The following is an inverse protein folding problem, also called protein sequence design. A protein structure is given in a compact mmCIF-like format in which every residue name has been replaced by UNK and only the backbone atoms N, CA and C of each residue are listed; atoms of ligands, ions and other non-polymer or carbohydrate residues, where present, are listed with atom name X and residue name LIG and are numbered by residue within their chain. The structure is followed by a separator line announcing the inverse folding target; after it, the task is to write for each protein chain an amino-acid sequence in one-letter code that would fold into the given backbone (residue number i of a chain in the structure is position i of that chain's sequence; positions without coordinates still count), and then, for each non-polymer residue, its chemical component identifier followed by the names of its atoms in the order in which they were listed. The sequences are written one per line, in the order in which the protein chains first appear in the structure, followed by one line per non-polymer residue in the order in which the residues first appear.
data_IF_778842052801
#
_entry.id   IF_778842052801
#
_cell.length_a   1.000
_cell.length_b   1.000
_cell.length_c   1.000
_cell.angle_alpha   90.00
_cell.angle_beta   90.00
_cell.angle_gamma   90.00
#
_symmetry.space_group_name_H-M   'P 1'
#
loop_
_entity.id
_entity.type
_entity.pdbx_description
1 polymer ?
#
# COMPACT_ATOMS: atom_id res chain seq x y z
N UNK A 1 -35.68 22.04 -60.55
CA UNK A 1 -35.17 20.85 -59.54
C UNK A 1 -34.30 21.34 -58.86
N UNK A 2 -34.93 21.61 -57.15
CA UNK A 2 -33.98 21.88 -56.19
C UNK A 2 -33.22 20.99 -54.99
N UNK A 3 -31.98 21.06 -55.32
CA UNK A 3 -31.38 20.13 -54.12
C UNK A 3 -31.69 20.54 -52.80
N UNK A 4 -31.93 19.46 -51.86
CA UNK A 4 -32.31 20.16 -50.92
C UNK A 4 -30.72 19.80 -49.86
N UNK A 5 -29.98 20.70 -49.27
CA UNK A 5 -28.69 19.61 -48.49
C UNK A 5 -29.40 19.96 -47.08
N UNK A 6 -29.13 18.31 -46.80
CA UNK A 6 -29.38 18.54 -45.33
C UNK A 6 -28.23 18.41 -44.47
N UNK A 7 -28.04 19.21 -43.66
CA UNK A 7 -27.00 19.40 -42.28
C UNK A 7 -26.99 18.88 -41.22
N UNK A 8 -26.29 17.55 -41.55
CA UNK A 8 -26.27 16.71 -39.83
C UNK A 8 -25.46 17.92 -39.13
N UNK A 9 -25.71 18.14 -38.14
CA UNK A 9 -25.93 19.13 -36.87
C UNK A 9 -24.56 17.46 -35.88
N UNK A 10 -23.68 17.40 -35.73
CA UNK A 10 -23.16 16.88 -34.65
C UNK A 10 -23.18 17.83 -33.32
N UNK A 11 -23.94 16.95 -32.50
CA UNK A 11 -24.05 17.93 -31.35
C UNK A 11 -22.80 17.07 -30.26
N UNK A 12 -21.68 17.12 -30.19
CA UNK A 12 -20.11 17.00 -29.17
C UNK A 12 -21.04 17.04 -28.00
N UNK A 13 -21.21 15.93 -27.30
CA UNK A 13 -21.90 16.02 -25.90
C UNK A 13 -20.76 15.99 -24.87
N UNK A 14 -20.37 17.25 -24.66
CA UNK A 14 -19.26 17.58 -23.61
C UNK A 14 -19.59 17.04 -22.17
N UNK A 15 -19.57 15.88 -21.49
CA UNK A 15 -19.24 15.38 -20.22
C UNK A 15 -18.13 15.70 -19.73
N UNK A 16 -19.00 17.07 -19.09
CA UNK A 16 -18.12 17.99 -17.58
C UNK A 16 -18.22 16.56 -16.82
N UNK A 17 -16.57 15.90 -16.65
CA UNK A 17 -16.58 15.34 -15.26
C UNK A 17 -16.59 15.86 -14.30
N UNK A 18 -17.80 16.71 -13.28
CA UNK A 18 -17.48 17.47 -11.86
C UNK A 18 -16.64 16.12 -10.92
N UNK A 19 -15.64 17.27 -10.41
CA UNK A 19 -14.79 16.24 -9.71
C UNK A 19 -15.32 17.00 -8.31
N UNK A 20 -16.28 16.44 -7.67
CA UNK A 20 -16.14 17.01 -6.35
C UNK A 20 -15.34 16.71 -5.12
N UNK A 21 -14.00 17.58 -5.39
CA UNK A 21 -13.11 17.56 -3.96
C UNK A 21 -14.02 17.79 -2.85
N UNK A 22 -14.11 16.14 -2.61
CA UNK A 22 -14.11 16.47 -0.50
C UNK A 22 -13.27 16.89 0.13
N UNK A 23 -13.08 17.76 0.94
CA UNK A 23 -12.10 18.14 1.39
C UNK A 23 -11.81 17.34 2.59
N UNK A 24 -10.74 16.51 2.29
CA UNK A 24 -9.98 15.80 3.74
C UNK A 24 -9.13 16.81 4.64
N UNK A 25 -10.57 16.73 5.47
CA UNK A 25 -10.16 17.64 6.69
C UNK A 25 -9.18 16.48 7.65
N UNK A 26 -7.86 16.19 7.47
CA UNK A 26 -7.10 15.88 8.54
C UNK A 26 -6.06 16.38 8.46
N UNK A 27 -6.56 17.57 9.71
CA UNK A 27 -4.93 17.90 10.38
C UNK A 27 -4.31 17.23 11.48
N UNK A 28 -3.55 16.12 10.81
CA UNK A 28 -2.95 15.15 11.41
C UNK A 28 -1.03 16.18 12.29
N UNK A 29 -1.99 17.00 13.28
CA UNK A 29 -0.50 17.46 14.15
C UNK A 29 0.17 16.65 14.46
N UNK A 30 1.64 16.32 13.83
CA UNK A 30 2.64 15.42 13.72
C UNK A 30 2.69 14.80 15.99
N UNK A 31 3.24 13.61 16.09
CA UNK A 31 3.62 13.17 17.29
C UNK A 31 3.01 13.11 18.37
N UNK A 32 1.40 12.85 18.34
CA UNK A 32 0.63 12.59 19.83
C UNK A 32 0.46 11.38 19.04
N UNK A 33 0.87 10.18 20.19
CA UNK A 33 -0.11 8.91 20.49
C UNK A 33 -1.41 9.25 20.60
N UNK A 34 -2.56 8.32 20.01
CA UNK A 34 -3.67 8.45 20.11
C UNK A 34 -3.76 8.26 21.29
N UNK A 35 -4.70 9.01 22.62
CA UNK A 35 -5.26 8.20 23.87
C UNK A 35 -5.70 6.87 23.67
N UNK A 36 -5.15 5.85 24.15
CA UNK A 36 -5.43 4.66 24.21
C UNK A 36 -5.20 3.70 23.44
N UNK A 37 -4.56 4.14 22.02
CA UNK A 37 -4.41 3.16 20.77
C UNK A 37 -3.14 1.65 21.40
N UNK A 38 -3.60 0.83 20.84
CA UNK A 38 -2.65 -0.24 21.26
C UNK A 38 -1.47 0.20 20.33
N UNK A 39 -0.58 -0.98 20.67
CA UNK A 39 1.03 -0.57 20.94
C UNK A 39 1.46 -2.20 20.65
N UNK A 40 1.92 -2.76 19.49
CA UNK A 40 2.60 -4.14 19.43
C UNK A 40 4.24 -4.19 19.19
N UNK A 41 4.89 -4.83 19.82
CA UNK A 41 6.33 -4.78 19.53
C UNK A 41 6.81 -6.09 18.45
N UNK A 42 7.31 -5.34 17.13
CA UNK A 42 8.01 -6.28 16.22
C UNK A 42 8.71 -5.83 15.69
N UNK A 43 10.14 -6.80 15.14
CA UNK A 43 11.04 -6.22 14.84
C UNK A 43 11.82 -5.52 15.48
N UNK A 44 11.69 -5.46 16.60
CA UNK A 44 12.32 -4.49 17.83
C UNK A 44 12.17 -2.88 17.87
N UNK A 45 10.50 -2.71 16.85
CA UNK A 45 10.43 -1.29 16.64
C UNK A 45 9.06 -1.38 17.67
N UNK A 46 8.44 -0.18 17.95
CA UNK A 46 7.37 0.23 18.07
C UNK A 46 6.24 0.61 17.45
N UNK A 47 5.11 -0.14 17.06
CA UNK A 47 4.16 -0.03 16.16
C UNK A 47 2.76 0.19 16.81
N UNK A 48 2.07 1.47 16.10
CA UNK A 48 0.75 1.60 16.85
C UNK A 48 -0.36 0.79 15.66
N UNK A 49 -0.91 0.22 16.13
CA UNK A 49 -2.09 -0.46 15.32
C UNK A 49 -3.34 0.60 15.55
N UNK A 50 -3.79 0.52 14.32
CA UNK A 50 -4.39 1.69 13.89
C UNK A 50 -6.25 1.33 13.86
N UNK A 51 -7.00 2.34 14.32
CA UNK A 51 -8.42 2.21 13.85
C UNK A 51 -9.24 3.26 13.66
N UNK A 52 -10.06 3.02 13.07
CA UNK A 52 -11.50 4.09 12.70
C UNK A 52 -12.26 3.96 13.24
N UNK A 53 -12.38 3.19 14.38
CA UNK A 53 -13.92 3.33 15.27
C UNK A 53 -15.29 2.64 14.31
N UNK A 54 -16.02 3.39 14.23
CA UNK A 54 -17.62 3.70 13.07
C UNK A 54 -17.42 4.50 12.02
N UNK A 55 -15.96 4.81 11.52
CA UNK A 55 -15.76 5.57 10.37
C UNK A 55 -15.17 4.99 9.32
N UNK A 56 -15.75 5.22 8.16
CA UNK A 56 -14.58 4.49 7.22
C UNK A 56 -13.53 5.32 6.55
N UNK A 57 -11.90 5.37 6.63
CA UNK A 57 -11.45 6.10 6.14
C UNK A 57 -10.32 5.82 5.06
N UNK A 58 -9.54 6.83 4.51
CA UNK A 58 -8.64 6.24 3.60
C UNK A 58 -7.14 5.30 3.96
N UNK A 59 -6.75 3.93 3.04
CA UNK A 59 -7.05 4.46 1.83
C UNK A 59 -8.76 3.70 1.50
N UNK A 60 -9.32 3.26 0.39
CA UNK A 60 -10.52 3.22 -0.08
C UNK A 60 -12.03 4.04 -0.05
N UNK A 61 -13.15 3.80 0.76
CA UNK A 61 -13.28 3.73 2.24
C UNK A 61 -13.51 2.29 2.82
N UNK A 62 -12.43 2.52 3.76
CA UNK A 62 -12.56 0.97 4.60
C UNK A 62 -12.66 1.58 6.11
N UNK A 63 -13.47 0.26 6.73
CA UNK A 63 -13.17 0.47 8.57
C UNK A 63 -11.89 -0.16 8.90
N UNK A 64 -10.71 0.42 9.54
CA UNK A 64 -9.69 -0.33 10.30
C UNK A 64 -9.71 -0.55 11.62
N UNK A 65 -9.22 -1.98 12.05
CA UNK A 65 -9.57 -2.54 13.35
C UNK A 65 -8.06 -2.74 13.97
N UNK A 66 -8.49 -2.09 14.94
CA UNK A 66 -7.02 -2.38 16.04
C UNK A 66 -7.19 -3.88 16.98
N UNK A 67 -8.23 -4.56 16.72
CA UNK A 67 -8.87 -6.11 17.30
C UNK A 67 -7.48 -7.13 16.63
N UNK A 68 -7.10 -7.79 17.87
CA UNK A 68 -6.30 -9.15 17.68
C UNK A 68 -6.40 -10.48 16.45
N UNK A 69 -7.80 -10.35 16.46
CA UNK A 69 -8.20 -10.44 15.00
C UNK A 69 -7.75 -10.18 13.64
N UNK A 70 -7.65 -8.98 13.51
CA UNK A 70 -6.83 -8.37 12.47
C UNK A 70 -5.23 -7.87 12.58
N UNK A 71 -4.63 -7.79 13.92
CA UNK A 71 -3.64 -7.49 14.11
C UNK A 71 -2.95 -8.30 15.13
N UNK A 72 -2.05 -8.81 14.67
CA UNK A 72 -1.44 -9.95 16.17
C UNK A 72 0.07 -10.26 15.62
N UNK A 73 0.88 -10.55 16.81
CA UNK A 73 2.67 -11.30 16.49
C UNK A 73 1.91 -12.85 17.13
N UNK A 74 2.87 -13.61 16.27
CA UNK A 74 2.58 -14.62 17.01
C UNK A 74 3.80 -15.47 17.72
N UNK A 75 3.88 -16.51 18.21
CA UNK A 75 4.80 -17.28 18.92
C UNK A 75 6.42 -16.69 18.41
N UNK A 76 6.22 -17.27 17.12
CA UNK A 76 7.41 -16.70 16.30
C UNK A 76 8.18 -15.54 15.91
N UNK A 77 7.40 -14.31 16.64
CA UNK A 77 7.65 -13.15 16.75
C UNK A 77 7.52 -12.70 15.04
N UNK A 78 6.14 -12.92 14.23
CA UNK A 78 6.07 -12.82 12.82
C UNK A 78 4.75 -11.82 12.93
N UNK A 79 4.39 -10.61 12.39
CA UNK A 79 3.60 -9.36 12.14
C UNK A 79 2.21 -10.27 11.04
N UNK A 80 1.09 -11.10 11.45
CA UNK A 80 0.12 -11.08 11.20
C UNK A 80 -0.93 -10.27 11.11
N UNK A 81 -1.52 -9.55 9.69
CA UNK A 81 -2.54 -8.37 9.35
C UNK A 81 -3.45 -9.70 8.52
N UNK A 82 -4.71 -9.69 9.27
CA UNK A 82 -5.89 -10.07 8.14
C UNK A 82 -6.93 -9.25 8.15
N UNK A 83 -8.03 -9.24 7.11
CA UNK A 83 -8.76 -8.52 7.09
C UNK A 83 -10.04 -9.57 7.38
N UNK A 84 -11.19 -8.98 8.26
CA UNK A 84 -11.63 -9.85 8.89
C UNK A 84 -13.46 -9.57 8.63
N UNK A 85 -14.17 -10.16 8.64
CA UNK A 85 -15.48 -9.76 8.63
C UNK A 85 -16.54 -10.27 9.34
N UNK A 86 -16.94 -9.21 10.05
CA UNK A 86 -17.71 -8.92 11.46
C UNK A 86 -18.44 -8.17 12.31
N UNK A 87 -19.37 -8.11 12.68
CA UNK A 87 -20.69 -7.09 13.01
C UNK A 87 -21.49 -6.69 11.28
N UNK A 88 -21.38 -7.43 10.51
CA UNK A 88 -21.88 -6.75 9.42
C UNK A 88 -21.27 -6.33 8.74
N UNK A 89 -19.51 -5.86 8.63
CA UNK A 89 -18.88 -5.52 8.07
C UNK A 89 -17.61 -5.90 7.83
N UNK A 90 -16.68 -5.63 6.75
CA UNK A 90 -15.24 -5.78 6.60
C UNK A 90 -14.70 -5.24 7.52
N UNK A 91 -13.40 -5.62 8.39
CA UNK A 91 -12.69 -4.62 8.52
C UNK A 91 -11.40 -4.72 8.20
N UNK A 92 -10.55 -3.65 8.15
CA UNK A 92 -8.82 -4.25 7.31
C UNK A 92 -7.88 -3.69 8.65
N UNK A 93 -6.47 -3.73 8.18
CA UNK A 93 -5.29 -3.56 9.05
C UNK A 93 -4.69 -2.89 8.49
N UNK A 94 -4.26 -2.19 9.46
CA UNK A 94 -2.94 -1.27 9.57
C UNK A 94 -2.31 -0.88 11.07
N UNK A 95 -0.91 -1.26 10.62
CA UNK A 95 0.00 -1.05 11.48
C UNK A 95 0.78 0.26 10.86
N UNK A 96 1.38 1.05 12.12
CA UNK A 96 2.66 2.81 11.73
C UNK A 96 3.33 2.36 12.78
N UNK A 97 4.64 2.96 12.35
CA UNK A 97 5.93 3.00 13.35
C UNK A 97 5.66 4.25 14.11
N UNK A 98 6.09 3.97 15.25
CA UNK A 98 5.88 5.14 16.50
C UNK A 98 6.81 6.20 16.29
N UNK A 99 7.76 6.16 15.45
CA UNK A 99 8.75 7.12 15.24
C UNK A 99 8.79 6.66 13.27
N UNK A 100 9.52 8.20 13.57
CA UNK A 100 10.47 8.55 11.63
C UNK A 100 11.51 8.19 11.72
N UNK A 101 12.22 7.56 10.48
CA UNK A 101 13.57 7.21 10.59
C UNK A 101 14.60 8.25 9.13
N UNK A 102 13.33 8.43 8.50
CA UNK A 102 14.15 9.11 7.28
C UNK A 102 14.93 8.58 6.56
N UNK A 103 15.70 9.52 5.73
CA UNK A 103 16.14 8.98 4.57
C UNK A 103 16.88 7.48 5.45
N UNK A 104 17.01 6.54 5.03
CA UNK A 104 17.42 5.00 5.27
C UNK A 104 16.85 3.70 4.19
N UNK A 105 17.44 2.89 4.53
CA UNK A 105 16.93 1.18 3.50
C UNK A 105 15.98 0.58 4.63
N UNK A 106 14.66 0.48 4.14
CA UNK A 106 13.71 -0.05 4.91
C UNK A 106 13.51 -1.55 4.15
N UNK A 107 13.53 -2.75 4.80
CA UNK A 107 13.70 -4.05 4.40
C UNK A 107 12.67 -4.69 5.16
N UNK A 108 11.72 -5.42 4.25
CA UNK A 108 10.84 -5.87 4.67
C UNK A 108 10.30 -8.06 4.06
N UNK A 109 10.81 -8.48 5.34
CA UNK A 109 10.82 -10.01 4.84
C UNK A 109 9.42 -10.54 4.89
N UNK A 110 8.80 -11.13 4.27
CA UNK A 110 7.62 -11.55 3.81
C UNK A 110 8.00 -12.96 3.50
N UNK A 111 6.74 -13.27 4.63
CA UNK A 111 6.21 -15.52 4.36
C UNK A 111 4.89 -15.00 3.90
N UNK A 112 4.40 -14.87 3.12
CA UNK A 112 3.22 -14.69 1.99
C UNK A 112 3.28 -14.96 0.81
N UNK A 113 2.41 -15.05 -0.02
CA UNK A 113 1.67 -14.89 -1.40
C UNK A 113 0.86 -13.82 -1.77
N UNK A 114 1.83 -12.34 -2.61
CA UNK A 114 0.95 -11.75 -2.46
C UNK A 114 0.51 -11.59 -3.68
N UNK A 115 0.77 -12.37 -4.75
CA UNK A 115 0.48 -12.46 -6.28
C UNK A 115 -0.61 -13.41 -6.05
N UNK A 116 -0.92 -14.08 -4.85
CA UNK A 116 -2.30 -15.06 -4.83
C UNK A 116 -3.41 -13.60 -3.96
N UNK A 117 -3.22 -12.88 -3.78
CA UNK A 117 -4.34 -12.15 -3.37
C UNK A 117 -5.41 -11.96 -3.76
N UNK A 118 -7.03 -11.80 -3.52
CA UNK A 118 -7.61 -11.34 -4.42
C UNK A 118 -7.85 -10.15 -4.85
N UNK A 119 -8.21 -9.69 -6.46
CA UNK A 119 -8.18 -8.84 -6.66
C UNK A 119 -8.76 -7.27 -6.23
N UNK A 120 -9.53 -7.72 -5.24
CA UNK A 120 -10.22 -6.65 -4.66
C UNK A 120 -9.22 -5.84 -3.10
N UNK A 121 -8.71 -6.96 -2.98
CA UNK A 121 -7.18 -6.97 -1.67
C UNK A 121 -6.07 -6.23 -2.14
N UNK A 122 -5.67 -5.02 -1.39
CA UNK A 122 -4.40 -4.11 -1.83
C UNK A 122 -3.68 -4.47 -0.17
N UNK A 123 -2.09 -4.55 -0.56
CA UNK A 123 -1.33 -5.16 0.84
C UNK A 123 -0.04 -4.13 0.27
N UNK A 124 -0.13 -2.66 1.42
CA UNK A 124 1.10 -2.06 1.60
C UNK A 124 2.43 -2.01 2.12
N UNK A 125 3.14 -1.98 2.18
CA UNK A 125 4.59 -1.41 2.73
C UNK A 125 5.03 -0.43 2.49
N UNK A 126 5.15 0.59 3.11
CA UNK A 126 5.02 2.27 2.68
C UNK A 126 5.30 3.26 3.68
N UNK A 127 6.22 4.52 3.36
CA UNK A 127 6.52 5.61 4.10
C UNK A 127 5.81 6.03 3.24
N UNK A 128 5.16 6.95 4.56
CA UNK A 128 3.31 8.35 4.66
C UNK A 128 3.80 9.71 5.49
N UNK A 129 3.68 10.68 5.11
CA UNK A 129 3.66 11.71 5.91
C UNK A 129 2.24 12.33 5.57
N UNK A 130 1.94 12.62 4.44
CA UNK A 130 1.19 13.45 3.75
C UNK A 130 0.78 12.46 1.87
N UNK A 131 -0.68 12.26 1.40
CA UNK A 131 -0.81 11.94 -0.26
C UNK A 131 0.05 12.88 -0.93
N UNK A 132 0.78 13.27 -1.17
CA UNK A 132 1.74 14.33 -2.02
C UNK A 132 3.98 13.35 -1.26
N UNK A 133 3.51 12.54 -0.02
CA UNK A 133 4.95 12.42 0.57
C UNK A 133 4.90 11.35 0.64
N UNK A 134 4.77 10.23 0.11
CA UNK A 134 4.71 8.80 0.52
C UNK A 134 5.60 7.95 -1.02
N UNK A 135 6.04 6.70 -0.29
CA UNK A 135 6.85 5.86 -1.15
C UNK A 135 6.32 4.66 -1.05
N UNK A 136 6.00 4.02 -2.43
CA UNK A 136 5.12 2.88 -1.64
C UNK A 136 5.63 1.10 -2.24
N UNK A 137 5.08 0.36 -1.96
CA UNK A 137 5.36 -1.14 -2.67
C UNK A 137 4.04 -1.84 -1.98
N UNK A 138 3.41 -1.78 -3.45
CA UNK A 138 2.02 -2.27 -3.24
C UNK A 138 1.83 -3.74 -4.01
N UNK A 139 1.11 -4.34 -3.40
CA UNK A 139 0.71 -5.76 -3.74
C UNK A 139 -1.23 -5.54 -3.93
N UNK A 140 -1.31 -5.82 -5.61
CA UNK A 140 -3.04 -5.55 -6.00
C UNK A 140 -3.11 -5.59 -6.63
N UNK A 141 -4.19 -6.54 -7.42
CA UNK A 141 -4.79 -6.47 -9.06
C UNK A 141 -5.76 -5.06 -8.97
N UNK A 142 -6.14 -4.41 -8.53
CA UNK A 142 -6.75 -3.59 -8.38
C UNK A 142 -8.38 -3.65 -9.49
N UNK A 143 -8.58 -4.71 -8.47
CA UNK A 143 -10.14 -5.09 -8.95
C UNK A 143 -9.99 -5.50 -10.42
N UNK A 144 -8.87 -5.91 -11.13
CA UNK A 144 -8.75 -6.48 -12.57
C UNK A 144 -7.84 -7.57 -12.27
N UNK A 145 -8.78 -8.88 -12.89
CA UNK A 145 -7.99 -10.32 -12.57
C UNK A 145 -6.94 -10.84 -13.72
N UNK A 146 -6.79 -9.84 -14.71
CA UNK A 146 -5.18 -9.94 -15.34
C UNK A 146 -3.95 -9.02 -15.22
N UNK A 147 -4.65 -8.34 -13.74
CA UNK A 147 -3.22 -6.88 -13.67
C UNK A 147 -2.20 -7.45 -13.54
N UNK A 148 -1.59 -6.98 -13.88
CA UNK A 148 0.32 -7.06 -12.31
C UNK A 148 -0.09 -6.81 -11.29
N UNK A 149 0.59 -7.73 -10.24
CA UNK A 149 0.18 -8.05 -9.23
C UNK A 149 0.64 -6.47 -8.32
N UNK A 150 1.94 -6.34 -8.89
CA UNK A 150 2.34 -5.48 -7.73
C UNK A 150 2.92 -4.14 -8.80
N UNK A 151 3.57 -2.94 -7.51
CA UNK A 151 4.13 -1.93 -7.85
C UNK A 151 4.56 -1.09 -6.89
N UNK A 152 5.55 -0.28 -7.34
CA UNK A 152 6.18 0.68 -6.89
C UNK A 152 5.67 1.93 -6.83
N UNK A 153 5.66 2.58 -6.09
CA UNK A 153 4.73 4.05 -6.48
C UNK A 153 5.58 5.12 -5.88
N UNK A 154 6.04 6.63 -6.40
CA UNK A 154 6.00 7.68 -5.61
C UNK A 154 4.96 8.38 -6.36
N UNK A 155 4.74 9.00 -4.85
CA UNK A 155 2.99 10.21 -4.88
C UNK A 155 4.10 11.59 -5.35
N UNK A 156 2.68 11.78 -6.15
CA UNK A 156 1.56 11.50 -6.99
C UNK A 156 1.17 10.08 -7.91
N UNK A 157 0.79 9.41 -8.05
CA UNK A 157 0.59 8.27 -8.45
C UNK A 157 0.44 8.78 -10.09
N UNK A 158 -0.50 9.72 -9.99
CA UNK A 158 -1.03 10.55 -11.44
C UNK A 158 0.17 11.05 -12.31
N UNK A 159 1.08 11.12 -11.82
CA UNK A 159 2.35 11.59 -12.39
C UNK A 159 3.32 10.44 -13.23
N UNK A 160 3.57 10.84 -14.46
CA UNK A 160 3.95 10.06 -15.35
C UNK A 160 5.11 9.67 -15.09
N UNK A 161 5.99 8.22 -14.62
CA UNK A 161 7.26 7.99 -14.46
C UNK A 161 7.16 7.47 -13.00
N UNK A 162 5.90 8.10 -12.32
CA UNK A 162 6.26 7.65 -10.84
C UNK A 162 5.70 6.75 -10.08
N UNK A 163 5.71 5.54 -11.45
CA UNK A 163 5.09 4.06 -11.07
C UNK A 163 5.50 2.73 -11.90
N UNK A 164 5.64 1.87 -11.47
CA UNK A 164 6.90 0.91 -12.24
C UNK A 164 5.65 -0.10 -11.65
N UNK A 165 5.15 -0.80 -12.58
CA UNK A 165 4.64 -1.90 -12.56
C UNK A 165 5.15 -3.24 -13.03
N UNK A 166 4.66 -4.54 -12.02
CA UNK A 166 5.59 -6.04 -12.50
C UNK A 166 4.37 -6.88 -11.59
N UNK A 167 5.23 -7.81 -12.20
CA UNK A 167 4.75 -9.48 -12.22
C UNK A 167 5.56 -10.19 -10.58
N UNK A 168 4.93 -10.76 -10.01
CA UNK A 168 5.29 -11.11 -8.71
C UNK A 168 6.32 -12.32 -9.46
N UNK A 169 5.37 -13.54 -9.92
CA UNK A 169 5.79 -14.68 -10.24
C UNK A 169 6.38 -15.62 -9.28
N UNK A 170 5.87 -15.19 -7.99
CA UNK A 170 7.08 -15.71 -7.20
C UNK A 170 6.96 -17.17 -6.50
N UNK A 171 8.14 -17.56 -6.52
CA UNK A 171 8.68 -18.72 -5.87
C UNK A 171 8.65 -19.30 -4.49
N UNK A 172 7.33 -20.11 -4.07
CA UNK A 172 7.26 -20.52 -3.27
C UNK A 172 6.13 -19.25 -2.10
N UNK A 173 6.78 -19.04 -1.07
CA UNK A 173 6.10 -18.04 -0.17
C UNK A 173 6.79 -17.15 0.86
N UNK A 174 8.32 -16.92 -0.03
CA UNK A 174 9.34 -15.89 1.13
C UNK A 174 9.36 -15.22 -0.50
N UNK A 175 9.43 -13.85 0.77
CA UNK A 175 10.35 -12.78 -0.72
C UNK A 175 11.03 -11.43 0.56
N UNK A 176 11.61 -10.78 -0.45
CA UNK A 176 11.68 -9.78 0.57
C UNK A 176 11.84 -8.51 -0.47
N UNK A 177 11.31 -7.36 0.17
CA UNK A 177 10.86 -6.27 -0.72
C UNK A 177 11.74 -5.48 0.04
N UNK A 178 12.49 -4.08 -0.77
CA UNK A 178 13.37 -3.05 -0.20
C UNK A 178 12.80 -1.75 -0.74
N UNK A 179 12.59 -0.56 0.21
CA UNK A 179 12.53 0.96 -0.22
C UNK A 179 14.21 1.18 0.08
N UNK A 180 15.21 1.69 -0.34
CA UNK A 180 16.39 2.27 -0.08
C UNK A 180 16.23 4.26 -0.40
N UNK A 181 15.88 4.52 0.33
CA UNK A 181 15.61 6.03 0.20
C UNK A 181 16.79 6.80 0.60
N UNK A 182 16.74 7.54 -0.25
CA UNK A 182 17.75 8.26 -0.32
C UNK A 182 17.31 9.90 -1.15
N UNK A 183 18.29 11.28 -0.72
CA UNK A 183 17.44 13.07 -0.81
C UNK A 183 17.88 12.74 -2.35
N UNK A 184 18.24 12.09 -3.56
CA UNK A 184 18.69 12.24 -5.02
C UNK A 184 18.03 11.10 -5.66
N UNK A 185 17.57 9.67 -4.61
CA UNK A 185 17.10 8.63 -5.56
C UNK A 185 15.97 8.01 -4.70
N UNK A 186 15.26 6.60 -5.37
CA UNK A 186 15.18 5.55 -4.36
C UNK A 186 15.03 4.55 -5.17
N UNK A 187 15.79 3.48 -4.38
CA UNK A 187 15.83 2.06 -5.49
C UNK A 187 14.62 1.12 -4.21
N UNK A 188 14.21 0.67 -5.14
CA UNK A 188 13.35 -0.63 -5.09
C UNK A 188 13.79 -1.49 -5.59
N UNK A 189 13.56 -2.77 -4.44
CA UNK A 189 13.91 -3.91 -4.77
C UNK A 189 13.05 -4.84 -4.37
N UNK A 190 12.92 -5.84 -5.37
CA UNK A 190 11.67 -7.25 -4.69
C UNK A 190 12.67 -8.65 -4.92
N UNK A 191 12.76 -9.52 -4.50
CA UNK A 191 13.86 -10.73 -4.25
C UNK A 191 12.91 -12.20 -3.89
N UNK A 192 12.98 -12.74 -4.43
CA UNK A 192 12.48 -14.46 -4.27
C UNK A 192 13.79 -14.88 -2.66
N UNK A 193 12.67 -14.95 -1.95
CA UNK A 193 13.75 -15.28 -0.43
C UNK A 193 13.51 -14.27 0.26
N UNK A 194 14.07 -15.03 1.07
CA UNK A 194 15.21 -13.74 2.66
C UNK A 194 16.06 -13.55 2.31
N UNK A 195 16.65 -12.33 1.65
CA UNK A 195 17.89 -11.67 1.41
C UNK A 195 18.47 -9.87 1.28
N UNK A 196 19.00 -9.74 1.62
CA UNK A 196 19.02 -7.98 1.14
C UNK A 196 19.31 -7.73 -0.22
N UNK A 197 20.47 -9.19 -0.78
CA UNK A 197 21.13 -8.68 -2.45
C UNK A 197 20.81 -10.26 -3.05
N UNK A 198 20.83 -10.35 -4.44
CA UNK A 198 20.41 -11.38 -4.95
C UNK A 198 21.94 -12.01 -4.85
N UNK A 199 22.16 -13.20 -5.20
CA UNK A 199 23.74 -14.08 -5.53
C UNK A 199 22.97 -14.19 -7.38
N UNK A 200 22.18 -14.31 -7.77
CA UNK A 200 21.96 -14.33 -9.33
C UNK A 200 20.56 -13.00 -9.90
N UNK A 201 20.48 -13.18 -10.93
CA UNK A 201 19.42 -12.35 -11.70
C UNK A 201 18.21 -13.41 -11.56
N UNK A 202 18.12 -14.71 -11.10
CA UNK A 202 17.06 -15.99 -11.10
C UNK A 202 16.37 -15.14 -9.78
N UNK A 203 17.43 -14.66 -8.85
CA UNK A 203 16.54 -14.55 -7.47
C UNK A 203 15.93 -13.13 -7.21
N UNK A 204 15.67 -12.21 -8.70
CA UNK A 204 15.17 -10.67 -8.68
C UNK A 204 13.69 -11.15 -9.17
N UNK A 205 13.06 -10.67 -8.37
CA UNK A 205 11.79 -10.37 -8.70
C UNK A 205 11.36 -9.15 -9.99
N UNK A 206 12.20 -7.53 -9.20
CA UNK A 206 11.99 -6.68 -9.86
C UNK A 206 12.95 -5.87 -8.93
N UNK A 207 12.93 -4.76 -9.52
CA UNK A 207 13.66 -3.77 -9.64
C UNK A 207 13.26 -2.17 -10.04
N UNK A 208 13.94 -1.19 -9.40
CA UNK A 208 13.33 0.18 -10.50
C UNK A 208 14.12 1.01 -9.53
N UNK A 209 14.97 1.81 -10.19
CA UNK A 209 15.35 3.68 -9.41
C UNK A 209 14.49 4.67 -10.08
N UNK A 210 14.22 5.15 -9.03
CA UNK A 210 13.43 6.50 -9.26
C UNK A 210 14.58 7.83 -8.92
N UNK A 211 14.95 8.74 -9.52
CA UNK A 211 15.50 10.19 -9.80
C UNK A 211 14.72 11.38 -10.38
N UNK A 212 13.08 11.35 -10.52
CA UNK A 212 12.46 12.38 -10.35
C UNK A 212 12.44 13.49 -9.12
N UNK A 213 11.60 14.46 -9.95
CA UNK A 213 11.29 15.82 -8.70
C UNK A 213 10.40 15.23 -7.75
N UNK A 214 9.75 14.20 -7.24
CA UNK A 214 8.34 14.01 -6.59
C UNK A 214 9.47 12.69 -5.50
N UNK A 215 10.90 13.12 -5.35
CA UNK A 215 11.30 12.46 -4.25
C UNK A 215 10.75 12.90 -2.82
N UNK A 216 10.18 12.65 -1.40
CA UNK A 216 10.01 13.29 -0.37
C UNK A 216 10.89 13.80 0.15
N UNK A 217 10.77 14.46 0.90
CA UNK A 217 11.99 15.16 2.24
C UNK A 217 11.61 14.48 3.13
N UNK A 218 13.26 13.74 3.53
CA UNK A 218 13.04 13.26 5.06
C UNK A 218 12.33 14.45 5.85
N UNK A 219 11.52 14.08 6.42
CA UNK A 219 10.79 14.75 7.76
C UNK A 219 9.70 14.04 9.00
N UNK A 220 9.12 14.22 8.77
CA UNK A 220 8.06 13.17 10.44
C UNK A 220 7.45 12.02 9.44
N UNK A 221 7.50 11.59 8.37
CA UNK A 221 6.91 10.79 7.79
C UNK A 221 7.16 8.94 8.81
N UNK A 222 6.38 8.31 8.15
CA UNK A 222 6.00 7.15 9.26
C UNK A 222 6.45 5.95 8.24
N UNK A 223 6.62 5.06 8.70
CA UNK A 223 6.76 3.33 8.02
C UNK A 223 5.53 2.77 8.57
N UNK A 224 4.75 2.23 7.52
CA UNK A 224 3.63 1.52 7.53
C UNK A 224 3.31 0.44 7.04
N UNK A 225 1.99 -0.37 7.46
CA UNK A 225 1.78 -1.40 6.45
C UNK A 225 0.49 -1.52 6.73
N UNK A 226 -0.16 -1.45 5.58
CA UNK A 226 -1.76 -1.69 5.58
C UNK A 226 -2.45 -2.93 4.68
N UNK A 227 -3.26 -3.75 5.06
CA UNK A 227 -4.45 -4.81 4.47
C UNK A 227 -5.74 -4.13 4.17
N UNK A 228 -6.06 -3.48 3.07
CA UNK A 228 -7.90 -2.77 2.73
C UNK A 228 -8.12 -3.58 1.34
N UNK A 229 -9.54 -2.96 1.21
CA UNK A 229 -10.15 -3.40 0.43
C UNK A 229 -10.38 -2.13 -0.59
N UNK A 230 -9.61 -2.37 -1.89
CA UNK A 230 -9.52 -1.77 -3.16
C UNK A 230 -11.10 -1.11 -3.15
N UNK A 231 -11.76 0.36 -3.29
CA UNK A 231 -12.63 0.83 -2.91
C UNK A 231 -13.46 0.91 -2.34
N UNK A 232 -13.18 0.26 -0.77
CA UNK A 232 -14.34 -0.39 0.34
C UNK A 232 -15.25 -2.33 -0.74
N UNK A 233 -14.68 -2.71 -1.94
CA UNK A 233 -14.87 -3.68 -2.29
C UNK A 233 -14.59 -5.02 -1.80
N UNK A 234 -15.69 -6.08 -1.39
CA UNK A 234 -15.76 -7.02 -0.31
C UNK A 234 -14.69 -8.17 -1.79
N UNK A 235 -13.79 -8.54 -1.21
CA UNK A 235 -13.10 -9.86 -1.62
C UNK A 235 -14.11 -10.89 -2.27
N UNK A 236 -13.26 -10.70 -3.87
CA UNK A 236 -14.63 -11.93 -4.41
C UNK A 236 -14.95 -12.53 -4.70
N UNK A 237 -14.01 -13.78 -3.75
CA UNK A 237 -14.10 -15.13 -3.13
C UNK A 237 -14.52 -14.99 -1.80
N UNK A 238 -15.23 -14.22 -1.11
CA UNK A 238 -15.95 -13.67 0.10
C UNK A 238 -14.72 -14.21 1.41
N UNK A 239 -13.41 -14.88 1.36
CA UNK A 239 -12.69 -14.88 2.11
C UNK A 239 -11.97 -13.98 2.72
N UNK A 240 -11.17 -14.10 4.15
CA UNK A 240 -10.61 -13.23 4.94
C UNK A 240 -9.43 -13.63 4.42
N UNK A 241 -8.87 -12.76 3.57
CA UNK A 241 -6.95 -12.38 3.32
C UNK A 241 -6.47 -12.22 4.24
N UNK A 242 -5.14 -13.37 4.60
CA UNK A 242 -3.57 -12.85 5.76
C UNK A 242 -2.96 -13.19 5.31
N UNK A 243 -1.64 -12.20 5.42
CA UNK A 243 -0.77 -11.41 5.33
C UNK A 243 0.41 -11.67 6.49
N UNK A 244 1.56 -11.96 6.29
CA UNK A 244 2.55 -12.56 7.31
C UNK A 244 3.64 -11.66 6.78
N UNK A 245 4.18 -10.82 7.77
CA UNK A 245 5.67 -10.28 7.96
C UNK A 245 6.37 -10.61 8.86
N UNK A 246 7.65 -11.39 8.32
CA UNK A 246 8.03 -11.93 8.96
C UNK A 246 9.39 -11.34 10.05
N UNK A 247 9.48 -10.20 9.32
CA UNK A 247 11.19 -9.25 10.49
C UNK A 247 11.05 -7.70 9.29
N UNK A 248 11.13 -6.69 9.76
CA UNK A 248 11.27 -5.09 8.93
C UNK A 248 12.70 -4.66 10.12
N UNK A 249 13.56 -4.17 8.83
CA UNK A 249 14.89 -3.94 8.74
C UNK A 249 15.12 -2.37 8.75
N UNK A 250 15.75 -1.92 9.26
CA UNK A 250 16.12 -0.28 8.75
C UNK A 250 17.73 -0.13 8.96
N UNK A 251 18.47 0.14 7.79
CA UNK A 251 19.68 -0.63 7.91
C UNK A 251 20.44 0.94 7.43
#
# INVERSE_FOLDING_TARGET
MKQLRIMTLFIYLAMISLFVAIPGCGNDNGNKKPAGARIIRFSGYDWIVYTTGDMKEGPGPNYFSDSEENVWIDEEGRLHMRITFRDGRWNCARVEMAKSYGYDKYVFYVSSRPDSLDRQVVWGLYTYRNDGEEIDIEFSRWGIDNNQEAQYTIQPSSVPGNKARFRMNLEGSYSTHIIDWEKKWIDFASYHGHRLKPDNTNQVIASWRYSGSNIPPDSDERLKINLWLFRGTPPSDGQEPEVVVTRVEIL
#
